data_IF_385508744567
#
_entry.id   IF_385508744567
#
_cell.length_a   1.000
_cell.length_b   1.000
_cell.length_c   1.000
_cell.angle_alpha   90.00
_cell.angle_beta   90.00
_cell.angle_gamma   90.00
#
_symmetry.space_group_name_H-M   'P 1'
#
loop_
_entity.id
_entity.type
_entity.pdbx_description
1 polymer ?
#
# COMPACT_ATOMS: atom_id res chain seq x y z
N UNK A 1 -62.03 -3.46 21.53
CA UNK A 1 -63.21 -4.04 20.39
C UNK A 1 -62.52 -4.39 18.98
N UNK A 2 -62.35 -5.46 17.96
CA UNK A 2 -62.54 -6.79 17.85
C UNK A 2 -61.75 -7.25 16.91
N UNK A 3 -60.77 -7.85 16.87
CA UNK A 3 -60.99 -10.00 17.22
C UNK A 3 -61.49 -10.47 16.34
N UNK A 4 -61.24 -11.45 15.43
CA UNK A 4 -61.10 -12.59 14.58
C UNK A 4 -61.21 -12.31 13.23
N UNK A 5 -60.50 -13.05 12.37
CA UNK A 5 -60.66 -14.69 12.69
C UNK A 5 -59.36 -15.36 12.09
N UNK A 6 -59.95 -16.64 12.31
CA UNK A 6 -58.67 -17.47 12.20
C UNK A 6 -59.82 -19.17 11.92
N UNK A 7 -59.40 -20.11 10.78
CA UNK A 7 -59.43 -21.37 10.92
C UNK A 7 -59.16 -21.84 9.78
N UNK A 8 -58.42 -22.93 9.19
CA UNK A 8 -58.22 -24.22 9.60
C UNK A 8 -59.40 -24.91 8.37
N UNK A 9 -58.93 -26.04 7.77
CA UNK A 9 -58.77 -27.54 8.01
C UNK A 9 -58.07 -28.47 6.72
N UNK A 10 -56.84 -28.69 7.54
CA UNK A 10 -56.64 -30.29 7.07
C UNK A 10 -56.39 -30.90 5.61
N UNK A 11 -55.74 -32.02 5.44
CA UNK A 11 -54.74 -33.09 4.87
C UNK A 11 -55.58 -33.88 4.11
N UNK A 12 -55.16 -35.27 2.91
CA UNK A 12 -54.13 -36.32 3.66
C UNK A 12 -53.54 -36.99 2.52
N UNK A 13 -52.79 -37.78 3.46
CA UNK A 13 -51.68 -38.86 2.40
C UNK A 13 -52.68 -39.59 1.78
N UNK A 14 -52.27 -40.15 0.60
CA UNK A 14 -50.87 -40.82 0.15
C UNK A 14 -50.97 -42.19 -0.96
N UNK A 15 -50.53 -43.14 -1.25
CA UNK A 15 -49.34 -43.28 -1.59
C UNK A 15 -48.62 -44.76 -2.46
N UNK A 16 -47.80 -45.14 -2.15
CA UNK A 16 -47.05 -46.25 -2.66
C UNK A 16 -47.38 -47.01 -4.17
N UNK A 17 -46.36 -47.09 -5.03
CA UNK A 17 -45.89 -49.15 -5.31
C UNK A 17 -44.89 -48.85 -5.55
N UNK A 18 -44.31 -50.41 -5.78
CA UNK A 18 -42.80 -50.93 -6.54
C UNK A 18 -42.84 -52.56 -7.38
N UNK A 19 -42.02 -52.26 -7.74
CA UNK A 19 -41.67 -54.01 -8.90
C UNK A 19 -40.24 -53.96 -8.73
N UNK A 20 -40.37 -55.50 -9.14
CA UNK A 20 -39.00 -56.30 -9.27
C UNK A 20 -38.74 -57.34 -10.10
N UNK A 21 -37.53 -57.93 -9.81
CA UNK A 21 -36.96 -58.95 -10.79
C UNK A 21 -36.21 -58.81 -11.67
N UNK A 22 -35.07 -58.97 -12.18
CA UNK A 22 -34.25 -60.85 -11.44
C UNK A 22 -32.95 -60.72 -11.50
N UNK A 23 -31.99 -61.64 -11.26
CA UNK A 23 -30.85 -62.31 -11.14
C UNK A 23 -30.38 -62.74 -12.61
N UNK A 24 -28.94 -62.93 -12.93
CA UNK A 24 -28.50 -63.74 -12.12
C UNK A 24 -26.68 -63.99 -12.63
N UNK A 25 -26.06 -64.42 -11.71
CA UNK A 25 -24.21 -64.95 -11.84
C UNK A 25 -23.31 -64.04 -12.37
N UNK A 26 -22.52 -64.66 -12.06
CA UNK A 26 -21.05 -65.39 -10.62
C UNK A 26 -19.52 -65.15 -11.24
N UNK A 27 -18.90 -64.51 -10.69
CA UNK A 27 -17.83 -65.50 -9.79
C UNK A 27 -16.55 -64.16 -9.23
N UNK A 28 -16.38 -64.93 -7.97
CA UNK A 28 -15.19 -64.57 -7.90
C UNK A 28 -14.07 -63.31 -7.73
N UNK A 29 -13.57 -62.76 -6.60
CA UNK A 29 -13.47 -63.28 -4.95
C UNK A 29 -12.63 -62.41 -5.01
N UNK A 30 -12.44 -61.48 -3.65
CA UNK A 30 -11.82 -61.57 -2.01
C UNK A 30 -12.40 -60.44 -1.11
N UNK A 31 -13.32 -60.54 -0.35
CA UNK A 31 -13.19 -59.78 0.96
C UNK A 31 -11.99 -59.44 1.77
N UNK A 32 -11.66 -58.58 2.67
CA UNK A 32 -12.57 -58.20 3.04
C UNK A 32 -12.29 -56.75 4.05
N UNK A 33 -13.55 -55.86 4.52
CA UNK A 33 -13.70 -54.90 4.83
C UNK A 33 -13.12 -54.71 6.26
N UNK A 34 -12.25 -53.05 6.65
CA UNK A 34 -11.88 -52.31 7.55
C UNK A 34 -12.92 -52.50 9.06
N UNK A 35 -12.36 -53.21 9.87
CA UNK A 35 -12.93 -52.25 11.28
C UNK A 35 -12.89 -51.39 11.76
N UNK A 36 -14.38 -50.77 11.51
CA UNK A 36 -14.69 -49.16 11.70
C UNK A 36 -15.51 -49.20 12.95
N UNK A 37 -16.11 -50.23 13.56
CA UNK A 37 -16.93 -50.59 14.67
C UNK A 37 -16.64 -50.61 16.26
N UNK A 38 -17.14 -50.81 17.48
CA UNK A 38 -16.83 -51.01 18.38
C UNK A 38 -15.79 -49.69 19.12
N UNK A 39 -16.18 -48.93 19.24
CA UNK A 39 -15.64 -47.75 20.33
C UNK A 39 -16.85 -47.48 21.54
N UNK A 40 -17.08 -48.78 22.18
CA UNK A 40 -18.21 -48.44 22.98
C UNK A 40 -18.01 -49.05 23.89
N UNK A 41 -17.19 -50.10 24.21
CA UNK A 41 -17.48 -50.90 26.13
C UNK A 41 -16.01 -51.20 26.75
N UNK A 42 -15.00 -49.89 26.70
CA UNK A 42 -14.05 -49.60 27.17
C UNK A 42 -14.00 -48.42 28.44
N UNK A 43 -12.95 -49.10 29.98
CA UNK A 43 -13.77 -48.67 31.26
C UNK A 43 -12.63 -46.90 31.30
N UNK A 44 -12.98 -45.93 31.36
CA UNK A 44 -12.43 -45.12 31.46
C UNK A 44 -10.63 -45.34 31.94
N UNK A 45 -10.04 -46.28 33.02
CA UNK A 45 -9.17 -47.15 33.23
C UNK A 45 -8.44 -47.35 32.44
N UNK A 46 -8.90 -48.57 31.37
CA UNK A 46 -8.42 -49.11 30.41
C UNK A 46 -7.41 -48.04 28.99
N UNK A 47 -8.88 -47.27 28.84
CA UNK A 47 -8.25 -45.54 28.22
C UNK A 47 -7.40 -45.11 28.47
N UNK A 48 -7.07 -45.25 29.60
CA UNK A 48 -5.94 -44.52 30.17
C UNK A 48 -4.36 -45.33 30.49
N UNK A 49 -4.82 -46.52 30.49
CA UNK A 49 -3.58 -47.85 29.86
C UNK A 49 -3.42 -48.00 29.23
N UNK A 50 -3.96 -47.55 27.55
CA UNK A 50 -3.66 -47.70 26.06
C UNK A 50 -3.10 -46.56 25.47
N UNK A 51 -3.66 -45.29 26.35
CA UNK A 51 -2.79 -44.16 26.02
C UNK A 51 -1.19 -43.99 27.10
N UNK A 52 -1.57 -44.97 27.94
CA UNK A 52 0.00 -44.72 28.71
C UNK A 52 0.99 -45.65 27.84
N UNK A 53 0.89 -46.75 27.00
CA UNK A 53 1.57 -47.71 26.05
C UNK A 53 1.65 -46.95 25.30
N UNK A 54 1.42 -46.15 24.53
CA UNK A 54 1.31 -45.61 22.99
C UNK A 54 2.10 -44.01 23.46
N UNK A 55 2.14 -43.84 24.66
CA UNK A 55 3.25 -42.73 25.05
C UNK A 55 4.97 -42.88 25.57
N UNK A 56 4.34 -44.60 25.87
CA UNK A 56 5.83 -44.94 26.38
C UNK A 56 6.84 -45.77 24.84
N UNK A 57 6.15 -46.03 23.77
CA UNK A 57 6.26 -46.43 22.44
C UNK A 57 6.39 -45.08 21.55
N UNK A 58 6.56 -44.34 21.62
CA UNK A 58 6.68 -42.89 21.31
C UNK A 58 8.04 -42.00 21.97
N UNK A 59 8.24 -42.47 22.68
CA UNK A 59 9.83 -42.30 24.10
C UNK A 59 10.95 -42.11 22.53
N UNK A 60 11.74 -40.79 22.29
CA UNK A 60 12.50 -40.70 21.59
C UNK A 60 14.15 -41.51 22.23
N UNK A 61 14.61 -42.38 21.11
CA UNK A 61 15.57 -43.77 21.46
C UNK A 61 16.96 -42.46 22.23
N UNK A 62 17.08 -42.39 23.18
CA UNK A 62 18.97 -41.89 23.37
C UNK A 62 19.87 -41.33 22.49
N UNK A 63 20.03 -40.62 21.48
CA UNK A 63 21.17 -40.85 20.97
C UNK A 63 22.76 -41.42 21.47
N UNK A 64 23.28 -42.65 20.86
CA UNK A 64 24.33 -42.39 21.23
C UNK A 64 25.44 -41.52 21.37
N UNK A 65 26.21 -41.57 22.32
CA UNK A 65 27.07 -40.64 23.06
C UNK A 65 28.78 -40.59 21.77
N UNK A 66 28.43 -40.08 20.88
CA UNK A 66 29.74 -39.60 19.94
C UNK A 66 30.70 -39.60 20.58
N UNK A 67 32.06 -40.06 20.22
CA UNK A 67 32.87 -39.99 20.53
C UNK A 67 33.98 -38.56 20.42
N UNK A 68 35.03 -38.41 21.09
CA UNK A 68 35.63 -36.66 20.80
C UNK A 68 36.44 -37.24 19.10
N UNK A 69 36.64 -38.04 18.56
CA UNK A 69 36.85 -38.62 17.33
C UNK A 69 35.85 -37.88 15.96
N UNK A 70 34.79 -38.50 16.58
CA UNK A 70 33.43 -38.42 15.25
C UNK A 70 33.20 -36.47 15.18
N UNK A 71 32.89 -36.46 16.55
CA UNK A 71 32.92 -35.23 16.86
C UNK A 71 33.35 -33.72 15.71
N UNK A 72 34.60 -34.33 15.90
CA UNK A 72 35.53 -33.54 15.04
C UNK A 72 35.86 -33.81 13.81
N UNK A 73 35.30 -35.04 12.92
CA UNK A 73 35.14 -35.10 11.61
C UNK A 73 34.05 -34.35 11.25
N UNK A 74 33.12 -35.01 12.19
CA UNK A 74 31.36 -34.30 11.46
C UNK A 74 31.65 -32.58 11.66
N UNK A 75 32.19 -31.94 12.58
CA UNK A 75 33.06 -30.26 12.29
C UNK A 75 33.62 -30.03 11.05
N UNK A 76 34.23 -31.19 11.02
CA UNK A 76 35.44 -31.04 9.61
C UNK A 76 35.09 -31.03 8.59
N UNK A 77 33.90 -31.72 7.98
CA UNK A 77 33.23 -32.17 6.83
C UNK A 77 32.16 -30.54 6.98
N UNK A 78 31.67 -30.23 7.98
CA UNK A 78 30.73 -29.14 7.74
C UNK A 78 31.66 -27.88 7.76
N UNK A 79 32.69 -27.54 7.62
CA UNK A 79 33.69 -26.86 7.75
C UNK A 79 33.85 -26.97 6.20
N UNK A 80 34.05 -28.20 5.54
CA UNK A 80 34.58 -28.59 4.27
C UNK A 80 32.90 -27.75 3.28
N UNK A 81 32.13 -28.25 3.76
CA UNK A 81 30.61 -27.98 2.99
C UNK A 81 30.73 -26.31 3.13
N UNK A 82 30.94 -25.94 3.79
CA UNK A 82 30.46 -24.13 4.33
C UNK A 82 31.79 -23.48 3.19
N UNK A 83 32.94 -24.29 3.03
CA UNK A 83 33.82 -23.97 1.79
C UNK A 83 33.46 -24.19 0.68
N UNK A 84 32.97 -25.10 0.70
CA UNK A 84 32.54 -25.38 -0.97
C UNK A 84 30.75 -25.00 -1.46
N UNK A 85 30.23 -24.11 -0.36
CA UNK A 85 29.17 -23.35 -0.52
C UNK A 85 29.39 -21.66 -0.99
N UNK A 86 30.76 -21.41 -0.21
CA UNK A 86 31.37 -20.26 -0.58
C UNK A 86 31.34 -20.10 -1.59
N UNK A 87 31.86 -21.02 -2.61
CA UNK A 87 32.26 -20.74 -3.95
C UNK A 87 31.70 -20.45 -4.62
N UNK A 88 30.46 -20.54 -5.09
CA UNK A 88 29.25 -20.69 -6.01
C UNK A 88 28.66 -19.14 -5.98
N UNK A 89 29.01 -18.03 -6.86
CA UNK A 89 28.44 -16.73 -6.69
C UNK A 89 26.82 -16.70 -6.61
N UNK A 90 26.74 -16.17 -5.63
CA UNK A 90 25.40 -16.30 -5.44
C UNK A 90 24.49 -14.87 -6.06
N UNK A 91 23.42 -15.77 -7.25
CA UNK A 91 22.94 -15.16 -8.06
C UNK A 91 21.83 -14.81 -6.84
N UNK A 92 21.73 -13.89 -6.30
CA UNK A 92 20.66 -13.53 -5.60
C UNK A 92 19.26 -13.21 -6.41
N UNK A 93 18.34 -13.55 -6.33
CA UNK A 93 17.14 -13.58 -7.30
C UNK A 93 16.46 -12.18 -6.74
N UNK A 94 16.43 -11.42 -7.86
CA UNK A 94 15.85 -10.14 -7.28
C UNK A 94 14.57 -10.31 -6.19
N UNK A 95 14.81 -9.65 -5.02
CA UNK A 95 14.10 -10.56 -3.94
C UNK A 95 12.20 -9.76 -3.93
N UNK A 96 11.50 -10.46 -4.78
CA UNK A 96 10.16 -10.19 -4.94
C UNK A 96 9.64 -9.98 -3.25
N UNK A 97 9.57 -8.99 -3.04
CA UNK A 97 8.71 -8.48 -1.76
C UNK A 97 7.52 -8.24 -1.24
N UNK A 98 6.95 -10.10 -1.51
CA UNK A 98 5.70 -10.22 -1.56
C UNK A 98 5.29 -9.67 0.01
N UNK A 99 4.00 -8.78 0.51
CA UNK A 99 4.00 -7.71 0.55
C UNK A 99 2.99 -8.45 1.83
N UNK A 100 2.43 -9.71 1.63
CA UNK A 100 1.63 -9.57 2.58
C UNK A 100 0.87 -11.35 2.56
N UNK A 101 1.12 -11.51 1.30
CA UNK A 101 1.13 -12.96 0.49
C UNK A 101 1.09 -14.53 1.99
N UNK A 102 2.84 -14.25 2.65
CA UNK A 102 3.30 -14.96 3.18
C UNK A 102 2.11 -14.98 5.01
N UNK A 103 1.74 -15.72 5.00
CA UNK A 103 0.93 -15.54 6.68
C UNK A 103 2.08 -15.37 7.61
N UNK A 104 3.59 -16.23 7.63
CA UNK A 104 4.16 -15.26 8.66
C UNK A 104 4.90 -14.64 8.67
N UNK A 105 4.56 -13.57 7.58
CA UNK A 105 4.94 -12.13 7.20
C UNK A 105 3.72 -11.00 7.98
N UNK A 106 2.40 -11.29 7.76
CA UNK A 106 1.25 -11.14 8.31
C UNK A 106 1.62 -11.26 9.64
N UNK A 107 1.76 -12.20 10.41
CA UNK A 107 1.85 -12.50 11.77
C UNK A 107 3.27 -11.66 12.73
N UNK A 108 4.54 -11.42 11.69
CA UNK A 108 5.30 -10.46 12.04
C UNK A 108 5.59 -8.92 11.47
N UNK A 109 4.10 -8.48 10.48
CA UNK A 109 3.80 -7.01 10.71
C UNK A 109 3.01 -6.85 11.64
N UNK A 110 1.59 -7.92 12.14
CA UNK A 110 0.67 -8.03 13.05
C UNK A 110 1.55 -7.88 14.46
N UNK A 111 3.00 -8.48 14.66
CA UNK A 111 3.62 -8.02 15.82
C UNK A 111 4.37 -7.10 15.93
N UNK A 112 4.17 -5.65 14.93
CA UNK A 112 5.01 -4.65 15.10
C UNK A 112 3.69 -3.76 15.02
N UNK A 113 2.48 -4.10 14.91
CA UNK A 113 1.50 -2.81 15.04
C UNK A 113 1.59 -1.87 16.59
N UNK A 114 1.53 -1.05 16.53
CA UNK A 114 1.60 -0.19 17.80
C UNK A 114 0.31 0.19 18.11
N UNK A 115 -0.81 0.38 16.58
CA UNK A 115 -2.32 0.81 16.75
C UNK A 115 -2.81 -0.36 16.26
N UNK A 116 -3.46 -1.10 17.54
CA UNK A 116 -4.04 -2.03 16.99
C UNK A 116 -5.32 -1.80 15.92
N UNK A 117 -5.55 -2.22 15.12
CA UNK A 117 -6.49 -1.80 14.13
C UNK A 117 -7.38 -3.23 13.26
N UNK A 118 -8.67 -3.10 13.77
CA UNK A 118 -9.75 -4.27 13.02
C UNK A 118 -9.46 -4.04 11.71
N UNK A 119 -8.97 -5.34 11.07
CA UNK A 119 -8.92 -5.87 9.56
C UNK A 119 -10.41 -6.01 9.29
N UNK A 120 -10.75 -5.70 8.53
CA UNK A 120 -12.26 -6.40 7.63
C UNK A 120 -12.06 -7.87 8.23
N UNK A 121 -13.48 -9.12 7.93
CA UNK A 121 -13.27 -10.04 7.99
C UNK A 121 -12.68 -10.47 6.23
N UNK A 122 -12.28 -11.76 6.52
CA UNK A 122 -11.67 -11.99 4.76
C UNK A 122 -13.04 -12.08 4.06
N UNK A 123 -13.96 -12.97 4.38
CA UNK A 123 -15.52 -12.73 4.23
C UNK A 123 -15.96 -11.51 3.21
N UNK A 124 -15.66 -10.37 3.65
CA UNK A 124 -15.99 -9.19 2.97
C UNK A 124 -15.11 -8.27 2.05
N UNK A 125 -13.88 -9.16 2.59
CA UNK A 125 -12.56 -8.59 1.53
C UNK A 125 -13.02 -9.22 0.20
N UNK A 126 -12.15 -8.28 -0.66
CA UNK A 126 -11.99 -9.04 -2.25
C UNK A 126 -11.02 -9.83 -2.78
N UNK A 127 -11.31 -11.30 -3.03
CA UNK A 127 -10.30 -12.51 -3.01
C UNK A 127 -8.94 -11.77 -3.59
N UNK A 128 -9.04 -11.00 -4.71
CA UNK A 128 -7.87 -10.39 -5.20
C UNK A 128 -6.83 -8.91 -4.89
N UNK A 129 -7.51 -8.75 -3.60
CA UNK A 129 -6.95 -7.62 -2.50
C UNK A 129 -6.72 -8.11 -1.32
N UNK A 130 -7.19 -9.42 -0.90
CA UNK A 130 -6.79 -10.01 0.45
C UNK A 130 -6.06 -9.86 1.50
N UNK A 131 -4.29 -9.47 0.57
CA UNK A 131 -2.95 -9.55 0.80
C UNK A 131 -3.25 -7.75 1.31
N UNK A 132 -3.79 -6.95 0.65
CA UNK A 132 -3.62 -5.57 1.52
C UNK A 132 -4.28 -5.53 2.39
N UNK A 133 -3.87 -4.53 3.38
CA UNK A 133 -4.76 -4.25 4.86
C UNK A 133 -5.89 -3.69 4.24
N UNK A 134 -7.17 -3.99 4.61
CA UNK A 134 -8.42 -2.97 4.94
C UNK A 134 -8.61 -3.25 5.86
N UNK A 135 -9.14 -2.06 6.27
CA UNK A 135 -9.25 -1.61 7.67
C UNK A 135 -10.94 -1.34 8.46
N UNK A 136 -11.48 -1.51 9.49
CA UNK A 136 -12.87 -0.80 9.60
C UNK A 136 -12.88 0.50 10.38
N UNK A 137 -13.69 1.05 10.06
CA UNK A 137 -14.17 2.83 10.17
C UNK A 137 -14.10 3.24 11.68
N UNK A 138 -14.71 2.11 12.67
CA UNK A 138 -14.34 1.83 13.85
C UNK A 138 -13.41 1.82 14.67
N UNK A 139 -12.04 1.33 14.08
CA UNK A 139 -10.86 1.82 14.64
C UNK A 139 -10.40 2.98 14.34
N UNK A 140 -10.91 3.72 15.58
CA UNK A 140 -10.73 5.15 15.72
C UNK A 140 -9.04 5.36 16.35
N UNK A 141 -8.28 5.84 15.56
CA UNK A 141 -6.77 5.84 16.22
C UNK A 141 -6.69 6.35 17.86
N UNK A 142 -7.75 7.63 17.74
CA UNK A 142 -7.97 7.83 19.42
C UNK A 142 -8.86 7.35 20.57
N UNK A 143 -9.17 6.06 20.30
CA UNK A 143 -10.00 5.34 20.83
C UNK A 143 -8.62 3.98 21.64
N UNK A 144 -7.62 3.56 20.80
CA UNK A 144 -7.41 2.13 21.26
C UNK A 144 -5.21 2.45 20.92
N UNK A 145 -5.15 3.94 21.23
CA UNK A 145 -4.05 4.46 21.72
C UNK A 145 -3.91 4.63 23.35
N UNK A 146 -3.85 3.53 23.21
CA UNK A 146 -3.92 3.37 25.44
C UNK A 146 -2.56 4.43 25.24
N UNK A 147 -2.90 4.94 26.84
CA UNK A 147 -1.91 6.39 26.89
C UNK A 147 -0.70 5.03 28.08
N UNK A 148 -0.25 4.74 27.69
CA UNK A 148 1.24 4.40 28.01
C UNK A 148 1.51 4.82 27.69
N UNK A 149 2.10 6.09 28.47
CA UNK A 149 2.85 7.24 27.82
C UNK A 149 4.58 7.39 28.06
N UNK A 150 4.73 6.48 27.36
CA UNK A 150 6.27 6.05 26.83
C UNK A 150 6.18 5.43 25.09
N UNK A 151 6.93 6.46 24.38
CA UNK A 151 7.50 7.22 22.84
C UNK A 151 6.75 6.66 22.00
N UNK A 152 5.74 7.56 21.93
CA UNK A 152 5.41 8.20 20.79
C UNK A 152 5.58 10.25 21.01
N UNK A 153 5.79 10.49 19.60
CA UNK A 153 6.28 12.00 19.97
C UNK A 153 5.27 12.81 19.59
N UNK A 154 4.55 13.90 19.98
CA UNK A 154 3.48 14.74 19.78
C UNK A 154 3.74 15.23 18.06
N UNK A 155 4.64 15.40 17.52
CA UNK A 155 4.24 15.91 16.28
C UNK A 155 4.48 14.68 14.93
N UNK A 156 4.36 13.60 15.63
CA UNK A 156 4.69 12.25 15.03
C UNK A 156 3.36 11.81 15.23
N UNK A 157 2.58 11.84 16.41
CA UNK A 157 1.40 11.67 16.58
C UNK A 157 0.19 12.72 16.13
N UNK A 158 -0.07 14.19 15.83
CA UNK A 158 -0.43 14.90 15.14
C UNK A 158 -0.52 14.69 13.45
N UNK A 159 0.64 14.31 13.39
CA UNK A 159 0.77 13.86 11.85
C UNK A 159 -0.04 12.84 11.34
N UNK A 160 0.63 11.60 12.20
CA UNK A 160 -0.70 10.32 11.90
C UNK A 160 -2.05 10.44 12.00
N UNK A 161 -2.57 11.21 12.99
CA UNK A 161 -3.96 11.77 12.79
C UNK A 161 -4.32 12.50 11.36
N UNK A 162 -3.35 13.25 11.08
CA UNK A 162 -4.22 14.12 10.40
C UNK A 162 -3.68 12.96 8.41
N UNK A 163 -3.19 11.99 8.79
CA UNK A 163 -2.81 10.97 8.10
C UNK A 163 -3.99 10.28 7.58
N UNK A 164 -5.04 9.60 8.98
CA UNK A 164 -5.59 8.62 8.86
C UNK A 164 -6.95 9.41 8.50
N UNK A 165 -6.64 10.76 8.98
CA UNK A 165 -8.25 11.75 8.59
C UNK A 165 -8.11 12.15 7.02
N UNK A 166 -7.34 11.85 6.48
CA UNK A 166 -7.27 12.24 5.24
C UNK A 166 -7.22 13.81 4.72
N UNK A 167 -6.42 14.50 6.00
CA UNK A 167 -6.25 15.73 6.05
C UNK A 167 -5.26 16.75 5.08
N UNK A 168 -4.14 15.15 4.94
CA UNK A 168 -2.94 15.63 3.91
C UNK A 168 -3.29 14.10 2.77
N UNK A 169 -3.63 14.44 1.98
CA UNK A 169 -3.62 13.66 0.83
C UNK A 169 -2.42 13.50 0.03
N UNK A 170 -1.95 14.84 -0.57
CA UNK A 170 -1.09 14.81 -1.84
C UNK A 170 0.64 14.10 -1.81
N UNK A 171 1.06 13.43 -2.63
CA UNK A 171 2.39 12.74 -2.41
C UNK A 171 3.18 13.83 -1.41
N UNK A 172 3.55 14.70 -1.99
CA UNK A 172 4.55 15.88 -1.75
C UNK A 172 4.06 16.88 -0.31
N UNK A 173 3.18 16.97 -0.08
CA UNK A 173 2.83 17.61 1.08
C UNK A 173 2.71 16.28 2.68
N UNK A 174 2.56 15.13 2.40
CA UNK A 174 2.81 13.77 3.29
C UNK A 174 4.33 14.27 2.93
N UNK A 175 5.19 14.22 2.07
CA UNK A 175 6.66 13.90 2.38
C UNK A 175 7.36 14.89 3.53
N UNK A 176 6.49 16.38 3.14
CA UNK A 176 7.37 17.37 3.95
C UNK A 176 6.78 16.97 5.43
N UNK A 177 5.48 17.12 5.25
CA UNK A 177 5.05 17.14 7.13
C UNK A 177 5.59 16.06 8.06
N UNK A 178 5.94 14.83 7.17
CA UNK A 178 7.05 13.77 7.70
C UNK A 178 8.04 14.12 7.98
N UNK A 179 8.90 14.66 7.10
CA UNK A 179 10.32 15.62 7.40
C UNK A 179 9.96 17.02 8.45
N UNK A 180 9.18 17.52 8.40
CA UNK A 180 8.72 18.34 9.47
C UNK A 180 8.71 17.76 10.62
N UNK A 181 7.52 17.00 10.77
CA UNK A 181 7.47 15.61 11.97
C UNK A 181 8.72 15.01 13.10
N UNK A 182 9.30 14.62 11.90
CA UNK A 182 10.52 14.12 11.54
C UNK A 182 11.75 14.85 12.25
N UNK A 183 11.94 16.60 12.45
CA UNK A 183 12.71 17.64 12.71
C UNK A 183 12.40 17.84 13.85
N UNK A 184 11.11 18.22 14.46
CA UNK A 184 10.84 18.24 15.92
C UNK A 184 11.20 16.88 16.56
N UNK A 185 10.63 15.73 16.17
CA UNK A 185 11.40 14.53 17.05
C UNK A 185 12.80 14.66 17.35
N UNK A 186 13.87 15.27 15.71
CA UNK A 186 15.16 14.75 16.36
C UNK A 186 15.61 16.36 16.99
N UNK A 187 15.24 17.21 16.87
CA UNK A 187 15.20 18.57 17.98
C UNK A 187 14.83 18.13 19.23
N UNK A 188 13.75 17.40 19.89
CA UNK A 188 13.46 17.27 21.02
C UNK A 188 14.49 15.83 21.88
N UNK A 189 15.37 15.29 20.71
CA UNK A 189 15.59 13.90 21.02
C UNK A 189 16.64 14.12 21.99
N UNK A 190 17.00 13.37 23.02
CA UNK A 190 17.84 13.07 24.14
C UNK A 190 18.75 12.04 23.99
N UNK A 191 19.73 12.17 24.22
CA UNK A 191 20.60 10.72 24.17
C UNK A 191 20.86 10.29 25.64
N UNK A 192 20.85 8.55 25.68
CA UNK A 192 20.41 8.05 27.22
C UNK A 192 22.15 7.62 27.23
N UNK A 193 22.25 7.61 28.02
CA UNK A 193 23.80 7.36 28.70
C UNK A 193 24.39 6.55 27.97
N UNK A 194 25.76 6.33 27.90
CA UNK A 194 26.49 5.31 27.01
C UNK A 194 26.36 4.58 26.01
N UNK A 195 25.37 5.23 25.29
CA UNK A 195 25.35 5.23 23.80
C UNK A 195 25.79 6.35 22.63
N UNK A 196 25.76 5.80 21.44
CA UNK A 196 26.11 6.69 20.46
C UNK A 196 24.70 6.94 19.54
N UNK A 197 24.39 8.19 19.13
CA UNK A 197 23.61 8.57 18.60
C UNK A 197 23.05 7.96 17.57
N UNK A 198 24.08 7.97 16.13
CA UNK A 198 23.92 6.99 15.00
C UNK A 198 22.48 5.71 15.27
N UNK A 199 23.22 4.97 16.54
CA UNK A 199 22.08 3.96 16.81
C UNK A 199 21.40 4.07 17.17
N UNK A 200 20.86 4.63 18.12
CA UNK A 200 19.98 4.90 19.25
C UNK A 200 18.99 5.81 18.90
N UNK A 201 19.53 6.76 18.01
CA UNK A 201 18.10 7.79 16.92
C UNK A 201 17.29 6.91 15.74
N UNK A 202 18.45 5.70 15.38
CA UNK A 202 17.98 5.05 14.28
C UNK A 202 16.38 4.21 14.78
N UNK A 203 17.24 3.72 15.92
CA UNK A 203 16.46 2.89 16.93
C UNK A 203 14.95 3.41 17.42
N UNK A 204 15.08 4.78 18.10
CA UNK A 204 13.79 4.99 18.52
C UNK A 204 12.80 5.73 17.36
N UNK A 205 13.40 6.33 16.40
CA UNK A 205 12.61 6.61 15.09
C UNK A 205 11.63 5.33 14.28
N UNK A 206 12.65 3.94 14.61
CA UNK A 206 11.61 2.94 14.20
C UNK A 206 9.99 2.82 14.63
N UNK A 207 9.90 2.94 15.88
CA UNK A 207 8.24 3.01 16.32
C UNK A 207 7.63 4.22 15.61
N UNK A 208 7.98 5.17 15.50
CA UNK A 208 7.60 6.97 14.99
C UNK A 208 7.66 6.31 13.85
N UNK A 209 8.02 5.66 13.06
CA UNK A 209 7.84 5.04 11.40
C UNK A 209 6.59 4.17 11.39
N UNK A 210 7.06 3.51 12.33
CA UNK A 210 5.87 2.24 12.29
C UNK A 210 4.44 2.47 12.65
N UNK A 211 4.42 3.59 13.72
CA UNK A 211 2.82 4.61 14.27
C UNK A 211 2.15 5.08 12.96
N UNK A 212 3.14 5.82 12.06
CA UNK A 212 2.74 6.58 11.08
C UNK A 212 2.22 5.10 9.58
N UNK A 213 3.09 4.23 9.72
CA UNK A 213 2.35 3.12 8.68
C UNK A 213 0.58 2.80 9.47
N UNK A 214 0.59 2.51 10.67
CA UNK A 214 -0.38 2.02 11.12
C UNK A 214 -1.40 2.78 11.21
N UNK A 215 -1.43 4.31 11.09
CA UNK A 215 -2.00 5.40 10.79
C UNK A 215 -2.49 5.39 9.16
N UNK A 216 -1.64 5.10 7.99
CA UNK A 216 -1.97 5.05 6.73
C UNK A 216 -0.89 4.53 5.90
N UNK A 217 -1.25 3.15 5.02
CA UNK A 217 0.42 2.99 4.28
C UNK A 217 0.92 4.15 3.42
N UNK A 218 2.44 4.09 4.05
CA UNK A 218 3.00 4.60 3.46
C UNK A 218 3.21 5.17 1.97
N UNK A 219 3.13 6.33 1.47
CA UNK A 219 3.46 6.17 -0.23
C UNK A 219 5.16 5.67 -0.07
N UNK A 220 5.37 5.85 -1.03
CA UNK A 220 6.91 4.87 -1.86
C UNK A 220 7.53 6.48 -1.72
N UNK A 221 7.22 7.72 -1.77
CA UNK A 221 7.82 8.97 -2.10
C UNK A 221 8.38 9.07 -0.22
N UNK A 222 7.48 8.57 0.36
CA UNK A 222 7.92 8.93 1.94
C UNK A 222 8.35 7.69 2.33
N UNK A 223 8.72 6.43 1.83
CA UNK A 223 9.16 5.59 1.81
C UNK A 223 10.79 6.31 1.51
N UNK A 224 10.75 6.99 0.62
CA UNK A 224 12.31 7.29 -0.38
C UNK A 224 12.95 8.40 0.58
N UNK A 225 12.27 9.39 1.38
CA UNK A 225 12.39 10.24 2.20
C UNK A 225 13.02 9.86 3.28
N UNK A 226 12.52 9.18 4.07
CA UNK A 226 12.98 7.87 5.27
C UNK A 226 13.87 7.25 4.97
N UNK A 227 14.70 6.74 4.10
CA UNK A 227 15.68 6.45 3.72
C UNK A 227 16.68 7.18 3.61
N UNK A 228 16.66 8.27 3.02
CA UNK A 228 17.45 9.42 3.36
C UNK A 228 17.66 9.89 4.33
N UNK A 229 17.13 10.22 5.37
CA UNK A 229 17.18 10.70 6.63
C UNK A 229 18.09 9.01 7.45
N UNK A 230 17.57 8.02 7.58
CA UNK A 230 18.38 6.97 8.05
C UNK A 230 19.66 7.09 7.52
N UNK A 231 19.90 7.29 5.98
CA UNK A 231 21.39 7.27 5.72
C UNK A 231 22.25 8.65 6.20
N UNK A 232 21.70 9.50 6.50
CA UNK A 232 22.27 10.78 6.66
C UNK A 232 22.54 10.25 8.53
N UNK A 233 21.47 9.64 9.76
CA UNK A 233 22.12 9.16 10.48
C UNK A 233 23.50 8.17 10.63
N UNK A 234 23.14 7.15 9.45
CA UNK A 234 24.36 6.69 9.44
C UNK A 234 25.52 7.09 9.33
N UNK A 235 25.66 8.35 8.85
CA UNK A 235 26.53 9.19 8.03
C UNK A 235 27.39 9.96 8.96
N UNK A 236 26.54 10.64 10.68
CA UNK A 236 26.84 11.29 11.65
C UNK A 236 28.22 10.56 12.04
N UNK A 237 29.42 11.34 11.92
CA UNK A 237 30.09 11.14 12.41
C UNK A 237 30.55 11.00 14.44
N UNK A 238 31.18 9.71 14.32
CA UNK A 238 30.89 9.68 16.10
C UNK A 238 31.74 10.59 17.02
N UNK A 239 32.48 11.69 16.57
CA UNK A 239 33.46 12.85 17.45
C UNK A 239 32.89 13.44 17.33
N UNK A 240 31.88 14.28 16.77
CA UNK A 240 30.81 15.16 16.43
C UNK A 240 30.16 15.17 18.14
N UNK A 241 30.31 16.47 18.59
CA UNK A 241 29.24 16.27 19.95
C UNK A 241 27.82 16.44 19.16
N UNK A 242 26.82 15.75 19.83
CA UNK A 242 25.31 15.37 19.68
C UNK A 242 24.51 16.26 19.79
N UNK A 243 24.25 17.84 19.87
CA UNK A 243 23.85 18.68 19.49
C UNK A 243 23.92 19.12 17.82
N UNK A 244 25.78 18.99 17.81
CA UNK A 244 26.15 19.65 16.37
C UNK A 244 25.52 18.43 15.44
N UNK A 245 25.57 17.02 15.97
CA UNK A 245 24.84 16.14 14.68
C UNK A 245 23.53 16.26 14.91
N UNK A 246 22.50 16.72 15.55
CA UNK A 246 21.57 16.73 15.35
C UNK A 246 21.32 18.19 14.57
N UNK A 247 21.69 19.46 14.70
CA UNK A 247 21.58 20.77 14.01
C UNK A 247 22.14 20.19 12.77
N UNK A 248 23.06 19.57 12.33
CA UNK A 248 23.67 19.03 10.84
C UNK A 248 22.46 18.34 10.20
N UNK A 249 22.16 17.12 10.68
CA UNK A 249 20.90 16.19 10.06
C UNK A 249 19.64 17.27 10.47
N UNK A 250 19.35 18.24 11.11
CA UNK A 250 17.94 19.03 10.47
C UNK A 250 18.74 19.82 9.47
N UNK A 251 19.40 20.46 8.90
CA UNK A 251 19.98 21.55 7.84
C UNK A 251 20.29 20.74 7.25
N UNK A 252 20.02 18.99 6.94
CA UNK A 252 20.20 18.63 5.77
C UNK A 252 18.87 17.85 5.80
N UNK A 253 18.07 17.90 6.54
CA UNK A 253 16.24 17.40 6.36
C UNK A 253 15.43 19.02 5.65
N UNK A 254 16.22 20.40 6.24
CA UNK A 254 15.67 21.41 5.19
C UNK A 254 16.32 21.58 3.87
N UNK A 255 17.57 21.72 3.86
CA UNK A 255 18.02 21.15 2.15
C UNK A 255 17.61 20.73 1.43
N UNK A 256 17.26 19.35 2.18
CA UNK A 256 16.26 18.22 1.53
C UNK A 256 14.71 18.71 0.89
N UNK A 257 14.50 19.43 1.53
CA UNK A 257 13.28 19.80 1.59
C UNK A 257 13.29 21.24 0.32
N UNK A 258 13.72 22.06 0.70
CA UNK A 258 14.05 23.05 -0.54
C UNK A 258 14.55 22.51 -1.81
N UNK A 259 16.02 21.39 -1.69
CA UNK A 259 16.73 21.24 -3.04
C UNK A 259 15.85 20.22 -3.50
N UNK A 260 15.27 19.29 -3.08
CA UNK A 260 14.64 17.94 -4.26
C UNK A 260 13.04 18.10 -3.52
N UNK A 261 12.13 18.77 -3.05
CA UNK A 261 10.87 19.48 -3.29
C UNK A 261 10.42 20.36 -4.20
N UNK A 262 10.88 21.44 -3.13
CA UNK A 262 10.57 23.08 -3.61
C UNK A 262 10.79 23.57 -4.63
N UNK A 263 11.91 23.92 -5.60
CA UNK A 263 12.96 24.03 -6.15
C UNK A 263 12.03 23.29 -7.51
N UNK A 264 12.41 21.51 -7.01
CA UNK A 264 12.34 20.92 -8.75
C UNK A 264 10.85 21.66 -8.94
N UNK A 265 10.03 21.26 -8.16
CA UNK A 265 8.37 22.10 -8.31
C UNK A 265 8.76 23.25 -8.99
N UNK A 266 9.27 23.85 -8.94
CA UNK A 266 9.29 25.75 -9.90
C UNK A 266 10.04 25.33 -10.97
N UNK A 267 10.98 24.31 -11.38
CA UNK A 267 11.01 24.22 -12.76
C UNK A 267 10.49 22.84 -13.14
N UNK A 268 10.03 22.75 -12.64
CA UNK A 268 8.56 21.41 -13.56
C UNK A 268 7.60 22.71 -13.55
N UNK A 269 7.53 23.68 -13.13
CA UNK A 269 6.28 24.64 -13.75
C UNK A 269 6.59 25.08 -14.42
N UNK A 270 8.08 25.41 -14.56
CA UNK A 270 8.67 26.33 -15.68
C UNK A 270 8.34 25.90 -17.30
N UNK A 271 9.13 24.59 -17.18
CA UNK A 271 9.15 23.66 -18.30
C UNK A 271 7.93 22.87 -18.41
N UNK A 272 7.03 23.15 -17.70
CA UNK A 272 5.82 22.61 -18.51
C UNK A 272 4.61 23.89 -19.01
N UNK A 273 4.89 24.71 -18.36
CA UNK A 273 4.16 26.17 -18.92
C UNK A 273 5.10 26.42 -20.33
N UNK A 274 6.28 26.39 -20.57
CA UNK A 274 6.79 26.63 -21.68
C UNK A 274 6.12 25.87 -22.71
N UNK A 275 5.49 24.46 -22.73
CA UNK A 275 4.54 24.08 -23.74
C UNK A 275 3.25 24.24 -23.92
N UNK A 276 3.05 24.66 -22.98
CA UNK A 276 1.14 25.71 -23.04
C UNK A 276 0.98 26.30 -24.27
N UNK A 277 0.54 26.61 -25.31
CA UNK A 277 0.53 27.63 -26.71
C UNK A 277 -0.64 28.02 -26.44
N UNK A 278 -1.17 29.07 -27.31
CA UNK A 278 -2.42 29.95 -27.18
C UNK A 278 -3.29 28.95 -27.97
N UNK A 279 -4.55 28.85 -27.53
CA UNK A 279 -5.88 27.56 -27.94
C UNK A 279 -5.49 26.23 -27.44
N UNK A 280 -4.49 26.00 -26.57
CA UNK A 280 -5.02 24.72 -25.99
C UNK A 280 -5.96 24.35 -25.33
N UNK A 281 -5.84 23.19 -24.82
CA UNK A 281 -7.38 22.53 -24.64
C UNK A 281 -6.56 21.45 -23.49
N UNK A 282 -5.88 22.09 -22.46
CA UNK A 282 -5.33 20.93 -21.57
C UNK A 282 -6.58 19.84 -20.64
N UNK A 283 -5.88 18.61 -20.70
CA UNK A 283 -6.82 17.81 -19.49
C UNK A 283 -6.37 17.44 -18.51
N UNK A 284 -6.59 17.19 -17.25
CA UNK A 284 -6.39 17.24 -16.04
C UNK A 284 -6.84 16.51 -14.82
N UNK A 285 -6.48 15.56 -14.05
CA UNK A 285 -7.11 14.49 -13.12
C UNK A 285 -7.03 15.02 -11.68
N UNK A 286 -7.95 14.72 -10.80
CA UNK A 286 -8.29 14.72 -9.64
C UNK A 286 -7.30 15.71 -9.42
N UNK A 287 -6.61 16.11 -8.18
CA UNK A 287 -5.73 17.16 -7.81
C UNK A 287 -4.17 17.11 -7.51
N UNK A 288 -3.26 17.73 -8.39
CA UNK A 288 -1.96 17.72 -8.54
C UNK A 288 -1.97 18.77 -8.17
N UNK A 289 -0.55 19.57 -7.44
CA UNK A 289 0.15 20.38 -6.68
C UNK A 289 0.81 20.96 -7.92
N UNK A 290 1.72 20.17 -8.58
CA UNK A 290 2.45 20.46 -9.17
C UNK A 290 1.73 20.83 -10.87
N UNK A 291 1.12 20.35 -11.17
CA UNK A 291 -0.14 20.31 -12.33
C UNK A 291 -0.78 22.04 -11.89
N UNK A 292 -1.38 22.22 -11.08
CA UNK A 292 -2.35 23.43 -10.55
C UNK A 292 -1.21 24.51 -10.53
N UNK A 293 0.15 24.53 -10.21
CA UNK A 293 1.47 25.43 -10.29
C UNK A 293 1.70 25.91 -11.78
N UNK A 294 1.82 24.65 -12.58
CA UNK A 294 1.82 24.56 -14.41
C UNK A 294 1.21 25.38 -15.05
N UNK A 295 -0.60 25.10 -14.48
CA UNK A 295 -1.63 25.55 -15.52
C UNK A 295 -1.56 27.17 -15.11
N UNK A 296 -1.42 27.73 -13.62
CA UNK A 296 -1.23 29.05 -13.51
C UNK A 296 -0.17 29.22 -13.90
N UNK A 297 1.15 29.15 -13.69
CA UNK A 297 1.92 29.88 -14.78
C UNK A 297 2.17 30.00 -16.45
N UNK A 298 1.12 28.98 -16.56
CA UNK A 298 0.50 29.28 -18.28
C UNK A 298 -0.39 30.28 -18.10
N UNK A 299 -1.30 29.82 -17.13
CA UNK A 299 -2.27 30.90 -17.95
C UNK A 299 -1.42 32.73 -17.53
N UNK A 300 -0.67 32.63 -16.69
CA UNK A 300 -0.05 33.63 -16.61
C UNK A 300 0.54 34.83 -18.08
N UNK A 301 0.53 33.51 -18.69
CA UNK A 301 1.60 33.51 -20.50
C UNK A 301 0.97 33.15 -21.27
N UNK A 302 -0.49 33.13 -21.52
CA UNK A 302 -1.24 32.61 -22.83
C UNK A 302 -2.36 33.15 -22.65
N UNK A 303 -2.89 33.91 -23.75
CA UNK A 303 -4.83 34.40 -23.24
C UNK A 303 -5.18 33.54 -23.39
N UNK A 304 -5.08 32.47 -24.33
CA UNK A 304 -6.10 31.48 -24.79
C UNK A 304 -5.85 29.90 -23.97
N UNK A 305 -5.94 29.64 -22.65
CA UNK A 305 -5.88 28.72 -22.32
C UNK A 305 -7.50 28.09 -21.58
N UNK A 306 -7.94 26.80 -22.09
CA UNK A 306 -8.93 25.97 -21.47
C UNK A 306 -8.39 25.13 -20.65
N UNK A 307 -8.87 24.41 -19.64
CA UNK A 307 -8.81 23.52 -19.16
C UNK A 307 -10.12 22.50 -18.43
N UNK A 308 -9.99 21.39 -18.74
CA UNK A 308 -10.79 20.28 -18.28
C UNK A 308 -10.16 19.35 -17.43
N UNK A 309 -11.25 19.75 -16.03
CA UNK A 309 -11.03 19.14 -14.62
C UNK A 309 -11.68 17.82 -14.88
N UNK A 310 -10.67 17.01 -14.61
CA UNK A 310 -11.76 15.13 -14.97
C UNK A 310 -11.96 14.77 -12.78
N UNK A 311 -12.92 14.76 -12.42
CA UNK A 311 -12.68 14.21 -11.37
C UNK A 311 -13.33 13.08 -11.23
N UNK A 312 -12.89 12.08 -10.10
CA UNK A 312 -13.06 10.95 -9.63
C UNK A 312 -14.31 10.39 -8.92
N UNK A 313 -14.84 9.16 -8.22
CA UNK A 313 -15.20 9.22 -6.92
C UNK A 313 -14.32 7.84 -5.79
N UNK A 314 -14.67 7.80 -4.69
CA UNK A 314 -15.63 8.56 -3.91
C UNK A 314 -14.75 10.02 -3.73
N UNK A 315 -13.48 9.83 -3.60
CA UNK A 315 -13.00 11.23 -3.21
C UNK A 315 -12.64 12.45 -4.25
N UNK A 316 -13.75 13.55 -4.23
CA UNK A 316 -13.92 14.37 -5.15
C UNK A 316 -12.75 15.44 -5.33
N UNK A 317 -11.57 15.15 -5.27
CA UNK A 317 -10.04 16.28 -5.08
C UNK A 317 -10.20 17.30 -6.51
N UNK A 318 -10.64 16.52 -7.74
CA UNK A 318 -10.71 17.31 -8.68
C UNK A 318 -11.60 18.51 -8.43
N UNK A 319 -12.87 18.71 -7.32
CA UNK A 319 -13.27 19.93 -7.06
C UNK A 319 -12.39 21.05 -6.51
N UNK A 320 -11.07 21.03 -5.60
CA UNK A 320 -10.09 21.42 -4.84
C UNK A 320 -9.74 22.22 -6.34
N UNK A 321 -8.97 21.47 -6.94
CA UNK A 321 -7.93 21.85 -8.22
C UNK A 321 -9.31 22.64 -8.96
N UNK A 322 -10.53 22.52 -9.60
CA UNK A 322 -11.71 23.60 -9.66
C UNK A 322 -11.14 25.21 -9.21
N UNK A 323 -11.70 24.99 -8.21
CA UNK A 323 -11.97 26.09 -7.16
C UNK A 323 -10.73 27.12 -7.42
N UNK A 324 -9.60 26.02 -7.12
CA UNK A 324 -8.29 27.16 -7.29
C UNK A 324 -7.60 27.40 -8.47
N UNK A 325 -8.43 26.77 -9.65
CA UNK A 325 -8.15 27.18 -11.29
C UNK A 325 -8.97 28.74 -11.18
N UNK A 326 -10.19 28.49 -10.85
CA UNK A 326 -11.25 29.28 -11.24
C UNK A 326 -11.16 30.81 -10.31
N UNK A 327 -10.61 30.68 -9.07
CA UNK A 327 -9.73 32.01 -8.42
C UNK A 327 -8.45 32.71 -8.98
N UNK A 328 -8.24 31.89 -9.92
CA UNK A 328 -7.01 32.48 -10.47
C UNK A 328 -7.64 32.89 -11.91
N UNK A 329 -8.66 32.66 -12.36
CA UNK A 329 -9.26 33.43 -13.20
C UNK A 329 -9.60 31.97 -14.73
N UNK A 330 -8.78 30.79 -14.45
CA UNK A 330 -8.24 30.42 -15.78
C UNK A 330 -9.79 29.34 -16.14
N UNK A 331 -10.16 29.71 -17.09
CA UNK A 331 -11.58 29.20 -18.35
C UNK A 331 -11.79 27.25 -17.95
N UNK A 332 -12.68 27.16 -16.98
CA UNK A 332 -12.39 25.14 -16.40
C UNK A 332 -13.86 24.97 -16.30
N UNK A 333 -13.94 23.77 -17.32
CA UNK A 333 -14.81 22.52 -17.68
C UNK A 333 -14.49 21.88 -16.77
N UNK A 334 -15.70 21.11 -15.84
CA UNK A 334 -15.37 19.99 -14.84
C UNK A 334 -16.18 19.10 -15.29
N UNK A 335 -15.31 17.56 -15.37
CA UNK A 335 -16.36 16.68 -16.14
C UNK A 335 -15.96 15.38 -14.68
N UNK A 336 -17.00 14.25 -15.04
CA UNK A 336 -16.42 13.19 -14.15
C UNK A 336 -15.65 12.17 -15.43
N UNK A 337 -14.72 10.89 -14.71
CA UNK A 337 -14.35 10.27 -15.35
C UNK A 337 -14.68 9.55 -16.68
N UNK A 338 -15.99 9.37 -16.54
CA UNK A 338 -16.87 8.49 -17.45
C UNK A 338 -17.08 9.13 -18.86
N UNK A 339 -17.19 10.51 -18.60
CA UNK A 339 -17.34 11.62 -19.70
C UNK A 339 -15.98 11.69 -20.49
N UNK A 340 -14.75 11.37 -20.01
CA UNK A 340 -13.16 11.31 -20.66
C UNK A 340 -13.36 10.91 -22.33
N UNK A 341 -14.06 9.43 -22.30
CA UNK A 341 -14.53 9.11 -23.82
C UNK A 341 -14.76 10.30 -24.97
N UNK A 342 -16.07 11.21 -24.70
CA UNK A 342 -16.97 11.95 -25.34
C UNK A 342 -15.76 13.67 -25.23
N UNK A 343 -15.25 13.80 -23.95
CA UNK A 343 -14.44 15.34 -24.59
C UNK A 343 -12.86 15.42 -25.02
N UNK A 344 -12.16 13.91 -25.18
CA UNK A 344 -10.52 13.45 -25.20
C UNK A 344 -10.94 14.13 -26.64
N UNK A 345 -12.04 14.75 -27.65
CA UNK A 345 -11.58 14.71 -28.91
C UNK A 345 -11.15 16.36 -29.34
N UNK A 346 -11.68 16.82 -27.93
CA UNK A 346 -11.55 18.43 -28.00
C UNK A 346 -10.19 18.98 -27.33
N UNK A 347 -9.48 17.79 -26.49
CA UNK A 347 -8.16 18.02 -25.72
C UNK A 347 -7.10 17.96 -26.91
N UNK A 348 -6.25 19.28 -26.60
CA UNK A 348 -4.91 18.92 -27.30
C UNK A 348 -3.65 18.62 -26.62
N UNK A 349 -3.72 18.46 -25.08
CA UNK A 349 -2.56 18.09 -24.16
C UNK A 349 -3.65 17.77 -22.81
N UNK A 350 -2.56 16.28 -22.28
CA UNK A 350 -3.22 16.05 -20.82
C UNK A 350 -2.26 16.30 -19.98
N UNK A 351 -2.07 16.74 -19.29
CA UNK A 351 -0.93 16.59 -18.31
C UNK A 351 -1.50 15.73 -16.86
N UNK A 352 -0.59 14.71 -16.05
CA UNK A 352 -1.30 14.65 -14.65
C UNK A 352 -0.23 14.25 -13.94
N UNK A 353 -0.54 14.43 -12.47
CA UNK A 353 0.86 14.64 -11.27
C UNK A 353 0.97 13.08 -11.23
N UNK A 354 2.10 12.42 -10.64
CA UNK A 354 2.18 11.23 -10.75
C UNK A 354 2.43 11.03 -8.97
N UNK A 355 2.12 9.76 -8.23
CA UNK A 355 2.58 9.78 -6.90
C UNK A 355 3.95 8.87 -7.08
N UNK A 356 4.51 8.18 -8.15
CA UNK A 356 5.75 7.80 -8.22
C UNK A 356 5.56 7.49 -9.98
N UNK A 357 7.31 7.30 -10.07
CA UNK A 357 6.95 6.51 -11.81
C UNK A 357 8.20 5.45 -11.11
N UNK A 358 7.90 4.16 -11.75
CA UNK A 358 8.61 2.67 -11.56
C UNK A 358 9.86 2.44 -13.08
N UNK A 359 10.78 1.84 -12.38
CA UNK A 359 11.78 1.50 -13.31
C UNK A 359 11.74 1.07 -14.70
N UNK A 360 10.31 0.23 -14.67
CA UNK A 360 9.68 0.43 -16.43
C UNK A 360 9.25 1.29 -16.73
N UNK A 361 9.05 2.01 -16.39
CA UNK A 361 8.33 3.65 -17.04
C UNK A 361 6.97 3.58 -16.21
N UNK A 362 6.29 2.57 -15.88
CA UNK A 362 5.02 2.76 -15.35
C UNK A 362 4.93 3.81 -14.28
N UNK A 363 3.78 4.53 -14.39
CA UNK A 363 3.31 5.41 -13.94
C UNK A 363 2.29 5.43 -12.70
N UNK A 364 2.45 5.50 -11.62
CA UNK A 364 1.55 5.25 -10.47
C UNK A 364 0.71 6.64 -10.24
N UNK A 365 -0.49 6.90 -10.30
CA UNK A 365 -1.49 7.68 -9.95
C UNK A 365 -2.48 7.82 -9.38
N UNK A 366 -3.16 8.53 -8.72
CA UNK A 366 -4.62 8.61 -8.78
C UNK A 366 -5.70 7.77 -9.86
N UNK A 367 -6.61 6.83 -8.67
CA UNK A 367 -7.32 5.50 -9.38
C UNK A 367 -8.38 6.49 -10.52
N UNK A 368 -7.88 5.73 -11.93
CA UNK A 368 -8.32 6.10 -13.14
C UNK A 368 -7.40 6.88 -14.05
N UNK A 369 -6.34 7.36 -13.51
CA UNK A 369 -4.95 8.23 -14.34
C UNK A 369 -5.25 7.47 -15.55
N UNK A 370 -4.96 5.86 -15.26
CA UNK A 370 -4.35 5.12 -16.41
C UNK A 370 -5.49 4.99 -17.49
N UNK A 371 -7.00 5.23 -17.33
CA UNK A 371 -8.32 5.04 -18.03
C UNK A 371 -7.78 6.41 -18.82
N UNK A 372 -7.44 7.52 -18.46
CA UNK A 372 -6.97 9.17 -18.91
C UNK A 372 -6.15 8.60 -20.38
N UNK A 373 -5.04 7.73 -19.64
CA UNK A 373 -4.16 7.47 -20.49
C UNK A 373 -4.24 6.56 -21.56
N UNK A 374 -5.02 5.66 -21.70
CA UNK A 374 -5.73 5.04 -22.39
C UNK A 374 -6.66 5.69 -23.43
N UNK A 375 -7.66 6.63 -23.13
CA UNK A 375 -8.34 7.13 -24.04
C UNK A 375 -7.18 8.37 -24.89
N UNK A 376 -6.20 8.98 -23.69
CA UNK A 376 -5.70 10.17 -25.04
C UNK A 376 -4.31 9.26 -25.90
N UNK A 377 -3.95 8.14 -25.68
CA UNK A 377 -3.67 7.23 -26.44
C UNK A 377 -4.42 6.97 -27.63
N UNK A 378 -5.53 6.85 -27.34
CA UNK A 378 -6.62 6.33 -28.72
C UNK A 378 -6.68 7.77 -29.19
N UNK A 379 -6.68 8.95 -29.15
CA UNK A 379 -6.89 9.73 -29.57
C UNK A 379 -5.87 10.69 -30.26
N UNK A 380 -4.57 10.02 -29.95
CA UNK A 380 -2.93 10.73 -30.68
C UNK A 380 -2.79 11.70 -29.39
N UNK A 381 -3.58 11.91 -28.15
CA UNK A 381 -3.71 13.24 -27.64
C UNK A 381 -1.90 13.05 -26.75
N UNK A 382 -1.12 13.83 -26.18
CA UNK A 382 -0.03 13.46 -25.64
C UNK A 382 0.07 13.62 -24.81
N UNK A 383 0.19 12.65 -23.54
CA UNK A 383 0.16 12.62 -22.32
C UNK A 383 1.66 12.79 -20.84
N UNK A 384 1.92 14.01 -20.53
CA UNK A 384 2.75 14.60 -20.20
C UNK A 384 2.28 14.58 -18.60
N UNK A 385 3.80 13.84 -18.13
CA UNK A 385 3.66 13.34 -16.56
C UNK A 385 4.82 14.90 -15.86
N UNK A 386 4.12 15.32 -14.96
CA UNK A 386 4.57 16.28 -13.78
C UNK A 386 5.16 15.24 -12.89
N UNK A 387 6.28 15.25 -12.61
CA UNK A 387 6.79 14.21 -11.56
C UNK A 387 8.40 14.66 -11.02
N UNK A 388 8.21 15.64 -9.85
CA UNK A 388 9.59 14.96 -8.94
C UNK A 388 10.50 14.05 -8.88
N UNK A 389 11.58 13.95 -9.32
CA UNK A 389 12.47 12.39 -8.89
C UNK A 389 12.40 12.16 -7.58
N UNK A 390 12.83 12.44 -7.03
CA UNK A 390 12.75 12.04 -5.27
C UNK A 390 11.60 10.87 -5.09
N UNK A 391 10.28 10.69 -5.94
CA UNK A 391 9.36 10.01 -6.22
C UNK A 391 9.78 8.83 -6.99
N UNK A 392 10.78 8.82 -7.92
CA UNK A 392 11.04 7.52 -8.07
C UNK A 392 11.17 6.47 -7.59
N UNK A 393 11.19 5.34 -7.97
CA UNK A 393 11.02 3.85 -7.62
C UNK A 393 12.23 3.34 -8.41
N UNK A 394 13.28 2.40 -7.57
CA UNK A 394 14.03 1.67 -8.21
C UNK A 394 13.23 -0.02 -8.38
N UNK A 395 11.77 0.09 -7.42
CA UNK A 395 10.94 -1.20 -7.92
C UNK A 395 10.46 -1.32 -9.20
N UNK A 396 9.97 -2.30 -9.71
CA UNK A 396 8.92 -2.88 -11.23
C UNK A 396 7.86 -2.94 -10.41
N UNK A 397 6.31 -2.63 -10.99
CA UNK A 397 5.06 -3.13 -10.34
C UNK A 397 4.68 -3.16 -12.33
N UNK A 398 4.05 -4.16 -12.46
CA UNK A 398 3.25 -4.54 -13.71
C UNK A 398 1.70 -4.32 -13.63
N UNK A 399 0.97 -4.40 -12.68
CA UNK A 399 -0.62 -4.58 -12.15
C UNK A 399 -0.51 -3.35 -10.98
N UNK A 400 -2.16 -3.16 -10.99
CA UNK A 400 -2.10 -2.35 -9.92
C UNK A 400 -3.42 -2.72 -8.79
N UNK A 401 -2.58 -4.16 -8.28
CA UNK A 401 -2.80 -5.01 -7.55
C UNK A 401 -2.05 -5.42 -6.11
N UNK A 402 -0.41 -5.89 -6.88
CA UNK A 402 0.65 -6.12 -5.95
C UNK A 402 0.80 -5.19 -4.60
N UNK A 403 0.55 -4.08 -5.04
CA UNK A 403 0.76 -2.94 -4.15
C UNK A 403 0.67 -1.78 -4.25
N UNK A 404 -0.87 -1.31 -3.53
CA UNK A 404 -1.76 -0.63 -3.47
C UNK A 404 -2.03 0.04 -2.44
N UNK A 405 -3.26 0.94 -1.96
CA UNK A 405 -3.06 1.61 -0.64
C UNK A 405 -5.21 1.29 -1.05
N UNK A 406 -5.81 1.20 0.04
CA UNK A 406 -6.93 0.67 0.47
C UNK A 406 -7.69 1.52 1.06
N UNK A 407 -8.90 2.16 0.75
CA UNK A 407 -9.51 3.43 1.72
C UNK A 407 -10.87 2.55 1.88
N UNK A 408 -11.35 3.43 3.28
CA UNK A 408 -12.49 2.81 3.69
C UNK A 408 -13.71 2.51 2.75
N UNK A 409 -14.24 1.34 2.39
CA UNK A 409 -15.54 1.45 1.55
C UNK A 409 -16.62 1.90 1.84
N UNK A 410 -17.04 2.80 3.01
CA UNK A 410 -18.05 3.24 3.55
C UNK A 410 -18.61 4.25 2.66
N UNK A 411 -17.29 4.70 1.85
CA UNK A 411 -16.61 6.26 1.13
C UNK A 411 -17.67 6.30 -0.39
N UNK A 412 -17.93 4.93 -0.64
CA UNK A 412 -18.72 5.04 -1.79
C UNK A 412 -20.04 4.94 -1.23
N UNK A 413 -20.56 4.69 -0.16
CA UNK A 413 -22.07 4.19 0.10
C UNK A 413 -23.03 5.94 -0.18
N UNK A 414 -22.19 7.22 -0.25
CA UNK A 414 -22.27 8.70 -0.21
C UNK A 414 -22.62 8.91 -1.93
N UNK A 415 -23.54 8.14 -2.04
CA UNK A 415 -24.45 8.46 -3.79
C UNK A 415 -25.67 10.10 -3.42
N UNK A 416 -26.01 9.52 -2.14
CA UNK A 416 -27.16 11.17 -2.26
C UNK A 416 -27.56 11.02 -0.60
N UNK A 417 -27.67 11.99 -0.78
CA UNK A 417 -27.93 12.31 1.48
C UNK A 417 -29.19 12.23 1.84
N UNK A 418 -30.23 12.04 1.02
CA UNK A 418 -31.87 11.63 1.62
C UNK A 418 -31.97 10.62 1.30
N UNK A 419 -31.31 9.26 1.47
CA UNK A 419 -32.36 7.68 1.36
C UNK A 419 -31.28 6.60 1.71
N UNK A 420 -31.61 6.34 2.63
CA UNK A 420 -30.58 4.88 2.86
C UNK A 420 -30.49 3.61 1.63
N UNK A 421 -29.44 4.07 1.29
CA UNK A 421 -29.21 3.47 -0.09
C UNK A 421 -29.01 1.75 0.10
N UNK A 422 -29.29 1.12 -0.97
CA UNK A 422 -29.00 -0.41 -0.95
C UNK A 422 -27.59 -0.94 -0.35
N UNK A 423 -26.63 -0.35 -0.09
CA UNK A 423 -25.09 -0.16 0.61
C UNK A 423 -24.74 0.21 1.49
N UNK A 424 -26.18 0.43 2.14
CA UNK A 424 -25.72 1.28 3.77
C UNK A 424 -25.64 -0.22 4.80
N UNK A 425 -26.32 -1.36 4.54
CA UNK A 425 -26.06 -2.36 5.59
C UNK A 425 -25.36 -3.41 4.74
N UNK A 426 -24.63 -2.96 3.85
CA UNK A 426 -23.55 -3.88 3.14
C UNK A 426 -22.55 -5.05 4.17
N UNK A 427 -22.20 -4.91 5.00
CA UNK A 427 -21.60 -5.58 6.23
C UNK A 427 -22.76 -6.93 6.64
N UNK A 428 -23.87 -6.99 6.47
CA UNK A 428 -24.61 -7.88 6.50
C UNK A 428 -24.98 -8.80 5.89
N UNK A 429 -25.02 -7.99 4.23
CA UNK A 429 -25.08 -8.13 2.89
C UNK A 429 -24.28 -9.63 2.31
N UNK A 430 -23.84 -10.90 2.76
CA UNK A 430 -23.09 -12.10 2.35
C UNK A 430 -21.89 -11.77 1.32
N UNK A 431 -23.44 -11.88 0.20
CA UNK A 431 -22.85 -11.55 -1.39
C UNK A 431 -22.00 -10.22 -1.76
N UNK A 432 -22.50 -8.86 -0.90
CA UNK A 432 -21.91 -7.82 -0.95
C UNK A 432 -20.14 -7.58 -0.82
N UNK A 433 -19.50 -7.17 -1.53
CA UNK A 433 -18.30 -6.86 -0.67
C UNK A 433 -18.33 -5.51 -1.47
N UNK A 434 -17.45 -4.40 -0.51
CA UNK A 434 -16.88 -2.83 -1.04
C UNK A 434 -15.66 -2.91 -1.07
N UNK A 435 -15.17 -2.45 -2.00
CA UNK A 435 -13.70 -2.49 -2.69
C UNK A 435 -13.66 -0.94 -2.76
N UNK A 436 -12.73 0.23 -2.58
CA UNK A 436 -12.18 1.17 -2.71
C UNK A 436 -10.93 1.44 -2.73
N UNK A 437 -10.25 1.63 -4.15
CA UNK A 437 -8.64 0.96 -4.45
C UNK A 437 -8.33 2.98 -4.59
N UNK A 438 -6.86 3.38 -4.38
CA UNK A 438 -6.64 5.01 -4.43
C UNK A 438 -5.95 4.83 -5.38
N UNK A 439 -5.38 4.23 -6.29
CA UNK A 439 -4.02 4.00 -6.91
C UNK A 439 -4.48 3.21 -8.19
N UNK A 440 -4.08 3.88 -9.51
CA UNK A 440 -3.78 2.73 -10.52
C UNK A 440 -2.47 3.14 -11.85
N UNK A 441 -2.04 1.92 -12.41
CA UNK A 441 -1.12 1.86 -13.09
C UNK A 441 -1.09 2.11 -14.69
N UNK A 442 -0.53 3.59 -14.88
CA UNK A 442 -0.45 3.65 -16.10
C UNK A 442 1.12 2.75 -16.56
N UNK A 443 0.50 2.15 -17.74
CA UNK A 443 1.53 1.61 -18.59
C UNK A 443 2.30 3.07 -19.38
N UNK A 444 3.95 2.28 -19.57
CA UNK A 444 4.66 3.53 -19.95
C UNK A 444 4.19 3.95 -21.36
N UNK A 445 3.66 3.25 -22.06
CA UNK A 445 3.12 3.28 -23.45
C UNK A 445 2.23 4.55 -23.72
N UNK A 446 1.64 4.69 -22.75
CA UNK A 446 0.37 5.90 -22.98
C UNK A 446 1.25 7.06 -22.60
N UNK A 447 2.58 7.11 -21.82
CA UNK A 447 3.24 7.93 -21.14
C UNK A 447 4.29 8.71 -22.44
N UNK A 448 3.71 9.68 -22.90
CA UNK A 448 4.56 10.39 -24.23
C UNK A 448 5.84 11.31 -23.41
N UNK A 449 5.67 11.80 -22.55
CA UNK A 449 6.63 12.72 -21.86
C UNK A 449 6.57 12.54 -20.07
N UNK A 450 8.22 12.80 -19.47
CA UNK A 450 7.91 12.86 -18.18
C UNK A 450 9.12 14.38 -17.98
N UNK A 451 8.20 15.29 -17.02
CA UNK A 451 8.52 16.23 -16.70
C UNK A 451 9.22 16.26 -15.50
N UNK A 452 10.58 16.49 -15.09
CA UNK A 452 11.44 16.19 -13.95
C UNK A 452 12.49 17.75 -13.78
N UNK A 453 13.08 17.81 -13.08
CA UNK A 453 13.92 18.93 -12.45
C UNK A 453 15.11 19.07 -13.36
N UNK A 454 15.42 17.59 -14.25
CA UNK A 454 16.33 17.15 -14.69
C UNK A 454 16.23 17.85 -16.35
N UNK A 455 14.94 18.59 -16.75
CA UNK A 455 14.48 18.89 -18.23
C UNK A 455 13.35 17.92 -18.10
N UNK A 456 13.08 16.81 -19.30
CA UNK A 456 12.17 15.95 -19.70
C UNK A 456 12.79 14.43 -20.37
N UNK A 457 12.32 14.31 -19.96
CA UNK A 457 13.05 12.60 -20.68
C UNK A 457 11.75 11.86 -21.10
N UNK A 458 11.69 10.53 -21.48
CA UNK A 458 10.77 9.59 -22.03
C UNK A 458 10.79 8.36 -20.29
N UNK A 459 9.78 7.73 -20.54
CA UNK A 459 9.68 7.00 -19.26
C UNK A 459 10.46 6.21 -19.07
N UNK A 460 11.08 5.65 -19.97
CA UNK A 460 12.18 4.66 -19.79
C UNK A 460 13.52 5.20 -19.32
N UNK A 461 13.78 6.38 -19.19
CA UNK A 461 15.03 7.35 -18.66
C UNK A 461 14.69 7.18 -17.48
N UNK A 462 13.79 6.86 -16.45
CA UNK A 462 13.81 7.04 -14.80
C UNK A 462 15.15 6.21 -14.60
N UNK A 463 15.57 4.53 -14.61
CA UNK A 463 16.58 4.14 -13.99
C UNK A 463 18.05 4.70 -14.55
N UNK A 464 18.10 6.10 -15.42
CA UNK A 464 19.22 6.63 -15.28
C UNK A 464 19.22 7.50 -14.74
N UNK A 465 18.42 8.44 -13.87
CA UNK A 465 18.36 9.54 -13.37
C UNK A 465 18.52 8.85 -12.00
N UNK A 466 17.84 7.73 -11.36
CA UNK A 466 17.91 6.90 -10.17
C UNK A 466 19.24 6.24 -10.05
N UNK A 467 20.15 6.18 -11.47
CA UNK A 467 21.56 5.74 -10.89
C UNK A 467 22.62 6.86 -10.69
N UNK A 468 22.44 8.24 -11.27
CA UNK A 468 23.20 9.05 -11.03
C UNK A 468 22.64 9.97 -9.49
N UNK A 469 21.44 9.45 -9.66
CA UNK A 469 21.10 10.32 -7.83
C UNK A 469 21.99 9.28 -6.61
N UNK A 470 22.07 8.24 -7.21
CA UNK A 470 22.95 6.84 -5.99
C UNK A 470 24.33 7.41 -5.78
N UNK A 471 25.05 7.96 -7.56
CA UNK A 471 26.39 8.83 -7.19
C UNK A 471 26.58 9.85 -6.65
N UNK A 472 25.41 10.49 -6.59
CA UNK A 472 25.44 11.88 -5.91
C UNK A 472 24.84 11.76 -4.46
N UNK A 473 24.73 10.70 -4.08
CA UNK A 473 24.77 10.33 -2.93
C UNK A 473 25.48 9.42 -1.92
N UNK A 474 26.57 9.23 -2.29
CA UNK A 474 27.65 8.70 -2.30
C UNK A 474 29.07 9.63 -1.88
#
# INVERSE_FOLDING_TARGET
>A
RLKKSMSVIKSTDSSLSARSHEESSNSHSHSTTSPKVEAQTLSKKERKRLRRLEMLENLPKPKPKLTKAERRALQEQQRQDKAARRKQPKKDPASVQLQHDDPKKVLKFEKKQIIARQRMPLTKQVPFFCHLPQYEKESSLSLQVGFSAESIHPAILRLGLKLAERTITGSSSRCIAVLTALKHFIQDYHLPEGKQIRNDLESAMNPMIQFLVDCRPMSISMGNVIKFVKGQISQIDPDLPDEQGKSNLISAIDTYIQNRIVVPIDVITKEGASRIVDGDVILTFSRSHVVESLIKAAHDQVNNLRVIVVDGRPDKAGKSMLERLVMHGVDCTYIMLNAVAHYMTDVSKVFLGAHTVFSNGSVLSDVGAAMIGLHASIHNVPVVICCESYKFSNRVQIDSIVSNELDNPDNLIALNSRTDGILTNWRELDNVKLLNVNFDLMPAEFVSQVITEFGTVPASSVPVILREYKKSSQ
#
